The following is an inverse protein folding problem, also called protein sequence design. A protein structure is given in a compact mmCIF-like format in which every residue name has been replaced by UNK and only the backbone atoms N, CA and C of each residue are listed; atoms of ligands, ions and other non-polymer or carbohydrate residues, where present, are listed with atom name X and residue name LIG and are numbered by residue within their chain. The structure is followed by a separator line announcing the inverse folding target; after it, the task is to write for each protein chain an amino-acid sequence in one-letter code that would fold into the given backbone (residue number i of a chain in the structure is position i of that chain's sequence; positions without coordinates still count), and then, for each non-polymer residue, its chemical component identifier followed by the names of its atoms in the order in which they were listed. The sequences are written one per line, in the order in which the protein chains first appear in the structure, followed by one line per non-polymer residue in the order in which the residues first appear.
data_IF_299599525434
#
_entry.id   IF_299599525434
#
_cell.length_a   1.000
_cell.length_b   1.000
_cell.length_c   1.000
_cell.angle_alpha   90.00
_cell.angle_beta   90.00
_cell.angle_gamma   90.00
#
_symmetry.space_group_name_H-M   'P 1'
#
loop_
_entity.id
_entity.type
_entity.pdbx_description
1 polymer ?
#
# COMPACT_ATOMS: atom_id res chain seq x y z
N UNK A 1 56.05 -16.90 3.01
CA UNK A 1 54.64 -17.36 3.45
C UNK A 1 54.39 -15.60 3.72
N UNK A 2 53.55 -14.85 2.63
CA UNK A 2 52.69 -13.34 3.22
C UNK A 2 51.54 -14.08 3.59
N UNK A 3 51.39 -13.47 5.05
CA UNK A 3 49.78 -13.78 5.65
C UNK A 3 49.20 -12.69 4.87
N UNK A 4 48.18 -13.24 4.47
CA UNK A 4 46.97 -11.69 3.46
C UNK A 4 46.19 -11.71 4.22
N UNK A 5 46.16 -10.48 5.25
CA UNK A 5 46.00 -9.88 5.84
C UNK A 5 44.52 -9.63 5.38
N UNK A 6 43.35 -10.33 6.26
CA UNK A 6 42.25 -10.39 5.70
C UNK A 6 41.66 -8.39 5.84
N UNK A 7 41.38 -7.63 5.29
CA UNK A 7 41.04 -6.50 5.15
C UNK A 7 39.61 -6.16 5.28
N UNK A 8 39.10 -5.68 5.91
CA UNK A 8 38.00 -6.09 6.44
C UNK A 8 36.96 -4.77 5.08
N UNK A 9 35.90 -5.45 4.70
CA UNK A 9 35.00 -4.48 3.63
C UNK A 9 35.38 -3.26 3.49
N UNK A 10 35.65 -2.42 2.77
CA UNK A 10 35.61 -0.87 2.44
C UNK A 10 37.19 -0.19 2.72
N UNK A 11 37.91 -1.34 3.06
CA UNK A 11 39.40 -1.00 3.34
C UNK A 11 39.61 0.11 1.78
N UNK A 12 39.82 -0.50 0.73
CA UNK A 12 40.12 0.01 -0.63
C UNK A 12 39.39 0.88 -1.02
N UNK A 13 38.33 1.67 -0.52
CA UNK A 13 37.59 2.73 -0.91
C UNK A 13 38.24 3.82 -0.25
N UNK A 14 39.33 4.07 -1.05
CA UNK A 14 39.66 6.15 -1.43
C UNK A 14 38.40 6.87 -0.80
N UNK A 15 37.86 7.47 -0.02
CA UNK A 15 36.98 7.76 0.46
C UNK A 15 36.11 9.25 -0.39
N UNK A 16 35.81 8.89 -1.70
CA UNK A 16 35.98 9.47 -2.83
C UNK A 16 34.08 9.04 -3.69
N UNK A 17 34.01 7.78 -2.91
CA UNK A 17 32.69 7.01 -3.02
C UNK A 17 31.82 8.03 -2.16
N UNK A 18 31.07 8.99 -2.08
CA UNK A 18 30.41 9.00 -1.39
C UNK A 18 29.19 7.86 -0.92
N UNK A 19 30.05 7.87 0.41
CA UNK A 19 28.80 6.73 1.09
C UNK A 19 27.67 6.93 1.54
N UNK A 20 26.54 6.48 1.03
CA UNK A 20 25.05 6.85 1.24
C UNK A 20 25.07 7.21 2.51
N UNK A 21 25.00 8.52 2.61
CA UNK A 21 24.42 9.00 4.43
C UNK A 21 23.04 8.25 4.76
N UNK A 22 23.34 7.73 5.53
CA UNK A 22 21.73 6.67 6.47
C UNK A 22 20.55 7.45 5.95
N UNK A 23 20.75 9.09 6.37
CA UNK A 23 20.16 9.69 5.42
C UNK A 23 19.34 9.64 4.71
N UNK A 24 20.01 9.56 3.26
CA UNK A 24 19.95 9.25 2.06
C UNK A 24 19.12 8.03 2.05
N UNK A 25 19.37 7.01 2.14
CA UNK A 25 18.58 5.43 2.43
C UNK A 25 17.12 5.57 3.30
N UNK A 26 17.10 6.13 4.24
CA UNK A 26 15.80 6.33 5.05
C UNK A 26 14.88 6.90 4.56
N UNK A 27 15.59 8.52 3.76
CA UNK A 27 14.55 9.26 3.02
C UNK A 27 13.74 8.17 1.48
N UNK A 28 14.54 7.51 1.27
CA UNK A 28 14.15 6.40 0.20
C UNK A 28 13.55 5.41 0.40
N UNK A 29 13.35 4.90 1.60
CA UNK A 29 12.19 3.61 2.03
C UNK A 29 10.73 4.63 2.39
N UNK A 30 10.82 5.69 2.80
CA UNK A 30 9.58 6.57 3.03
C UNK A 30 8.78 6.80 1.57
N UNK A 31 9.32 7.34 0.79
CA UNK A 31 9.17 7.26 -0.32
C UNK A 31 8.68 5.69 -1.15
N UNK A 32 9.58 4.71 -0.66
CA UNK A 32 8.83 3.16 -1.04
C UNK A 32 7.26 2.64 -0.92
N UNK A 33 7.35 3.15 0.87
CA UNK A 33 5.91 3.30 1.77
C UNK A 33 4.80 4.05 1.06
N UNK A 34 5.59 5.23 0.93
CA UNK A 34 4.18 6.13 0.02
C UNK A 34 3.73 5.41 -0.69
N UNK A 35 4.54 5.14 -2.08
CA UNK A 35 4.20 4.36 -3.11
C UNK A 35 3.27 2.61 -3.11
N UNK A 36 3.94 2.26 -2.10
CA UNK A 36 2.85 0.61 -1.94
C UNK A 36 1.95 1.40 -1.30
N UNK A 37 1.63 2.48 -0.07
CA UNK A 37 0.68 2.86 0.23
C UNK A 37 -0.51 3.38 -0.95
N UNK A 38 -0.17 4.28 -1.98
CA UNK A 38 -0.94 4.35 -3.54
C UNK A 38 -1.28 3.36 -3.95
N UNK A 39 0.10 1.95 -4.46
CA UNK A 39 -0.82 0.97 -5.08
C UNK A 39 -2.04 0.11 -4.39
N UNK A 40 -1.83 -0.05 -2.71
CA UNK A 40 -2.48 -0.87 -2.36
C UNK A 40 -3.75 -0.08 -2.05
N UNK A 41 -3.93 1.60 -2.22
CA UNK A 41 -5.26 1.93 -2.25
C UNK A 41 -5.82 2.02 -3.44
N UNK A 42 -5.42 2.20 -4.49
CA UNK A 42 -6.46 2.02 -6.03
C UNK A 42 -6.65 0.47 -6.23
N UNK A 43 -5.38 -0.44 -5.76
CA UNK A 43 -6.17 -1.71 -5.81
C UNK A 43 -7.20 -1.92 -4.73
N UNK A 44 -7.30 -1.71 -3.79
CA UNK A 44 -8.55 -1.64 -2.40
C UNK A 44 -9.41 -0.82 -3.27
N UNK A 45 -9.33 0.24 -3.97
CA UNK A 45 -10.74 1.04 -4.43
C UNK A 45 -11.35 0.52 -5.70
N UNK A 46 -10.24 -0.39 -6.72
CA UNK A 46 -10.94 -1.11 -7.51
C UNK A 46 -11.76 -2.19 -7.02
N UNK A 47 -11.13 -2.97 -6.32
CA UNK A 47 -11.68 -4.29 -5.44
C UNK A 47 -12.98 -4.00 -5.38
N UNK A 48 -13.16 -2.83 -4.22
CA UNK A 48 -14.62 -2.20 -3.52
C UNK A 48 -15.60 -2.01 -4.87
N UNK A 49 -15.27 -1.49 -5.09
CA UNK A 49 -15.77 -0.90 -6.85
C UNK A 49 -16.28 -1.68 -7.54
N UNK A 50 -15.44 -2.66 -7.92
CA UNK A 50 -15.75 -3.80 -8.68
C UNK A 50 -17.18 -4.38 -7.76
N UNK A 51 -16.85 -4.96 -6.58
CA UNK A 51 -17.88 -5.24 -5.91
C UNK A 51 -19.23 -4.64 -5.58
N UNK A 52 -19.19 -3.48 -5.32
CA UNK A 52 -20.64 -2.30 -5.52
C UNK A 52 -21.45 -2.67 -6.93
N UNK A 53 -20.75 -2.83 -8.27
CA UNK A 53 -20.92 -3.05 -9.11
C UNK A 53 -21.70 -4.65 -8.93
N UNK A 54 -20.86 -5.31 -9.15
CA UNK A 54 -21.61 -6.95 -9.15
C UNK A 54 -22.87 -7.11 -7.95
N UNK A 55 -22.72 -6.47 -7.26
CA UNK A 55 -23.88 -7.04 -5.95
C UNK A 55 -25.34 -5.64 -6.05
N UNK A 56 -24.92 -4.47 -6.63
CA UNK A 56 -25.65 -3.46 -6.53
C UNK A 56 -26.20 -3.06 -8.34
N UNK A 57 -24.98 -2.77 -8.77
CA UNK A 57 -25.74 -2.11 -9.85
C UNK A 57 -26.21 -2.75 -11.35
N UNK A 58 -24.66 -3.93 -11.89
CA UNK A 58 -25.33 -5.23 -12.26
C UNK A 58 -26.55 -5.91 -12.29
N UNK A 59 -27.12 -6.00 -11.22
CA UNK A 59 -28.27 -6.83 -10.91
C UNK A 59 -29.29 -5.38 -11.25
N UNK A 60 -29.37 -4.40 -10.82
CA UNK A 60 -30.30 -3.19 -11.28
C UNK A 60 -30.69 -3.12 -12.56
N UNK A 61 -29.77 -3.50 -13.51
CA UNK A 61 -29.33 -3.38 -14.90
C UNK A 61 -29.99 -3.95 -15.22
N UNK A 62 -29.89 -5.85 -15.04
CA UNK A 62 -30.44 -6.87 -15.78
C UNK A 62 -31.76 -7.29 -15.36
N UNK A 63 -32.04 -7.06 -13.60
CA UNK A 63 -33.29 -7.44 -13.20
C UNK A 63 -34.63 -6.12 -13.30
N UNK A 64 -34.00 -5.00 -13.44
CA UNK A 64 -34.68 -3.73 -12.91
C UNK A 64 -34.94 -3.56 -11.55
N UNK A 65 -35.72 -2.41 -11.42
CA UNK A 65 -35.94 -1.92 -10.21
C UNK A 65 -36.67 -2.78 -9.36
N UNK A 66 -36.87 -3.54 -8.51
CA UNK A 66 -37.22 -4.69 -7.54
C UNK A 66 -37.49 -3.94 -6.13
N UNK A 67 -38.66 -3.48 -6.13
CA UNK A 67 -39.12 -2.70 -5.10
C UNK A 67 -39.20 -3.52 -3.78
N UNK A 68 -39.00 -4.69 -3.88
CA UNK A 68 -38.75 -5.97 -2.64
C UNK A 68 -37.74 -5.95 -1.62
N UNK A 69 -36.52 -5.67 -2.57
CA UNK A 69 -35.43 -6.06 -2.46
C UNK A 69 -34.47 -4.90 -2.03
N UNK A 70 -34.79 -4.35 -0.85
CA UNK A 70 -33.68 -2.80 -0.56
C UNK A 70 -32.30 -3.33 -1.06
N UNK A 71 -31.49 -2.09 -1.70
CA UNK A 71 -30.41 -2.38 -2.29
C UNK A 71 -28.89 -1.97 -1.07
N UNK A 72 -29.70 -1.13 -0.08
CA UNK A 72 -29.39 -1.06 1.20
C UNK A 72 -29.02 -2.34 2.22
N UNK A 73 -29.63 -2.94 2.16
CA UNK A 73 -29.84 -4.18 2.69
C UNK A 73 -28.89 -5.26 2.37
N UNK A 74 -28.06 -4.97 0.82
CA UNK A 74 -27.00 -5.75 0.70
C UNK A 74 -25.63 -4.90 0.55
N UNK A 75 -25.42 -3.86 0.66
CA UNK A 75 -24.16 -2.87 1.24
C UNK A 75 -23.61 -3.99 2.36
N UNK A 76 -23.67 -4.38 3.08
CA UNK A 76 -23.46 -5.57 4.00
C UNK A 76 -22.67 -6.74 3.83
N UNK A 77 -23.28 -7.09 2.98
CA UNK A 77 -22.87 -8.41 2.14
C UNK A 77 -21.79 -8.46 1.15
N UNK A 78 -21.57 -7.03 0.68
CA UNK A 78 -20.49 -6.29 -0.15
C UNK A 78 -18.99 -7.21 0.35
N UNK A 79 -18.95 -6.52 1.66
CA UNK A 79 -17.17 -6.75 2.78
C UNK A 79 -17.77 -8.49 2.93
N UNK A 80 -18.58 -9.35 3.07
CA UNK A 80 -19.02 -10.22 3.35
C UNK A 80 -17.71 -11.16 2.26
N UNK A 81 -18.12 -11.24 1.15
CA UNK A 81 -17.50 -11.82 -0.54
C UNK A 81 -15.80 -11.30 -0.02
N UNK A 82 -15.17 -12.27 -0.42
CA UNK A 82 -13.57 -12.00 -0.97
C UNK A 82 -13.25 -11.14 -1.66
N UNK A 83 -13.79 -10.28 -2.50
CA UNK A 83 -13.39 -8.96 -3.07
C UNK A 83 -13.47 -7.93 -2.52
N UNK A 84 -14.62 -7.63 -1.78
CA UNK A 84 -15.12 -7.08 -0.92
C UNK A 84 -13.76 -6.07 0.14
N UNK A 85 -13.81 -7.97 1.05
CA UNK A 85 -13.03 -7.61 2.51
C UNK A 85 -11.14 -7.56 2.16
N UNK A 86 -11.09 -8.08 0.82
CA UNK A 86 -9.96 -7.98 0.19
C UNK A 86 -9.32 -6.48 0.04
N UNK A 87 -10.44 -5.72 -0.66
CA UNK A 87 -10.43 -4.60 -1.21
C UNK A 87 -10.36 -3.72 0.10
N UNK A 88 -11.24 -3.67 1.33
CA UNK A 88 -11.50 -3.09 2.24
C UNK A 88 -10.39 -3.49 3.16
N UNK A 89 -9.30 -4.51 3.34
CA UNK A 89 -8.14 -4.01 3.79
C UNK A 89 -6.79 -3.67 3.20
N UNK A 90 -7.07 -4.15 1.64
CA UNK A 90 -6.12 -2.95 0.97
C UNK A 90 -6.48 -1.37 1.60
N UNK A 91 -7.29 -0.56 1.34
CA UNK A 91 -8.06 0.66 1.94
C UNK A 91 -7.21 0.61 2.93
N UNK A 92 -7.48 -0.13 4.25
CA UNK A 92 -7.27 0.56 5.15
C UNK A 92 -5.38 0.04 5.70
N UNK A 93 -4.87 -1.13 5.03
CA UNK A 93 -3.19 -1.13 4.73
C UNK A 93 -2.87 0.24 3.96
N UNK A 94 -3.52 0.62 3.39
CA UNK A 94 -3.13 1.88 2.48
C UNK A 94 -3.23 3.38 3.65
N UNK A 95 -3.93 3.43 3.65
CA UNK A 95 -4.33 4.15 4.83
C UNK A 95 -3.30 4.15 6.22
N UNK A 96 -3.09 2.70 6.47
CA UNK A 96 -2.14 2.80 7.87
C UNK A 96 -0.70 3.37 7.63
N UNK A 97 -0.02 2.72 6.23
CA UNK A 97 0.92 3.03 5.62
C UNK A 97 1.36 4.58 5.38
N UNK A 98 0.21 4.80 4.32
CA UNK A 98 0.51 6.51 3.85
C UNK A 98 0.31 7.18 5.52
N UNK A 99 -0.22 7.09 6.12
CA UNK A 99 -0.26 7.82 7.65
C UNK A 99 1.34 7.61 8.08
N UNK A 100 1.56 6.37 8.24
CA UNK A 100 2.95 5.85 9.04
C UNK A 100 4.25 6.53 8.21
N UNK A 101 3.90 6.78 6.96
CA UNK A 101 5.48 7.31 5.66
C UNK A 101 5.14 8.42 5.82
N UNK A 102 4.13 9.53 6.51
CA UNK A 102 4.11 10.85 6.27
C UNK A 102 4.52 11.32 7.74
N UNK A 103 4.09 10.65 8.62
CA UNK A 103 4.74 10.79 10.41
C UNK A 103 6.29 10.42 10.22
N UNK A 104 6.66 9.39 10.08
CA UNK A 104 8.38 9.12 9.78
C UNK A 104 9.08 10.60 8.91
N UNK A 105 8.60 10.58 7.70
CA UNK A 105 8.84 11.73 7.09
C UNK A 105 9.19 13.27 7.52
N UNK A 106 8.14 12.90 8.49
CA UNK A 106 8.18 14.61 9.24
C UNK A 106 8.85 14.54 10.46
N UNK A 107 8.93 13.52 11.34
CA UNK A 107 9.94 13.51 12.36
C UNK A 107 10.82 13.40 11.85
N UNK A 108 11.60 13.05 10.66
CA UNK A 108 13.05 13.21 10.64
C UNK A 108 13.48 14.62 10.05
N UNK A 109 12.71 15.57 9.15
CA UNK A 109 12.98 16.82 8.43
C UNK A 109 12.30 17.93 9.80
N UNK A 110 11.78 17.54 10.93
CA UNK A 110 11.66 18.62 12.10
C UNK A 110 12.54 18.59 13.05
#
# INVERSE_FOLDING_TARGET
MKIAGIRPPGWNEDGTTPQPLLIEMTAKRWKGLLLLSFVSGILGLILVSWQIWADVYQPLLADGFKLSTSPIASFGDIFAEVPGALGLVLVMTSIALGAYARFMAWWHHG
#
